data_IF_856786626856
#
_entry.id   IF_856786626856
#
_cell.length_a   1.000
_cell.length_b   1.000
_cell.length_c   1.000
_cell.angle_alpha   90.00
_cell.angle_beta   90.00
_cell.angle_gamma   90.00
#
_symmetry.space_group_name_H-M   'P 1'
#
loop_
_entity.id
_entity.type
_entity.pdbx_description
1 polymer ?
#
# COMPACT_ATOMS: atom_id res chain seq x y z
N UNK A 1 35.60 32.58 -17.01
CA UNK A 1 34.70 31.55 -16.38
C UNK A 1 33.64 31.17 -15.84
N UNK A 2 33.00 30.38 -16.47
CA UNK A 2 31.69 29.79 -16.70
C UNK A 2 31.89 28.21 -17.13
N UNK A 3 31.78 27.85 -16.23
CA UNK A 3 31.60 25.99 -16.36
C UNK A 3 30.32 25.92 -16.27
N UNK A 4 29.35 25.35 -17.01
CA UNK A 4 28.29 24.54 -17.56
C UNK A 4 28.87 23.15 -17.52
N UNK A 5 28.39 22.44 -16.41
CA UNK A 5 28.17 20.64 -16.26
C UNK A 5 27.01 20.63 -16.25
N UNK A 6 26.26 19.69 -17.36
CA UNK A 6 25.44 19.44 -17.98
C UNK A 6 25.72 17.46 -18.36
N UNK A 7 25.97 16.43 -17.40
CA UNK A 7 26.60 15.45 -17.85
C UNK A 7 25.27 15.08 -17.64
N UNK A 8 24.03 14.67 -18.86
CA UNK A 8 22.67 13.77 -18.81
C UNK A 8 23.89 12.56 -19.67
N UNK A 9 24.03 11.57 -18.58
CA UNK A 9 24.07 9.99 -19.09
C UNK A 9 23.24 9.50 -19.45
N UNK A 10 23.04 9.78 -20.36
CA UNK A 10 21.72 8.52 -21.78
C UNK A 10 23.19 7.14 -22.00
N UNK A 11 22.68 6.33 -21.14
CA UNK A 11 23.22 4.74 -21.40
C UNK A 11 22.27 4.06 -21.71
N UNK A 12 22.02 4.29 -22.85
CA UNK A 12 21.41 3.22 -23.61
C UNK A 12 21.31 2.22 -23.29
N UNK A 13 20.00 1.14 -22.83
CA UNK A 13 20.40 -0.32 -22.66
C UNK A 13 20.45 -0.72 -24.22
N UNK A 14 21.05 -0.37 -25.22
CA UNK A 14 20.95 -0.94 -26.19
C UNK A 14 22.05 -2.01 -26.43
N UNK A 15 22.17 -3.30 -25.96
CA UNK A 15 23.25 -4.49 -26.45
C UNK A 15 22.88 -4.44 -28.11
N UNK A 16 24.27 -3.28 -28.91
CA UNK A 16 24.35 -4.13 -30.04
C UNK A 16 23.85 -5.18 -31.04
N UNK A 17 23.04 -4.83 -31.76
CA UNK A 17 22.53 -5.98 -32.90
C UNK A 17 24.14 -7.15 -33.54
N UNK A 18 24.13 -8.15 -33.65
CA UNK A 18 24.27 -8.96 -34.59
C UNK A 18 24.06 -10.45 -34.69
N UNK A 19 23.45 -10.28 -35.56
CA UNK A 19 22.39 -11.54 -35.67
C UNK A 19 22.53 -13.40 -34.83
N UNK A 20 21.96 -13.52 -34.20
CA UNK A 20 21.80 -14.77 -33.14
C UNK A 20 20.02 -14.77 -33.40
N UNK A 21 20.05 -16.29 -33.37
CA UNK A 21 18.51 -16.62 -33.44
C UNK A 21 17.71 -16.06 -32.29
N UNK A 22 17.03 -15.54 -32.65
CA UNK A 22 16.06 -15.01 -32.11
C UNK A 22 15.67 -15.57 -30.59
N UNK A 23 16.45 -14.96 -29.64
CA UNK A 23 16.65 -15.60 -27.70
C UNK A 23 14.57 -15.52 -27.82
N UNK A 24 13.64 -16.21 -27.74
CA UNK A 24 12.72 -16.22 -27.44
C UNK A 24 12.31 -16.72 -26.75
N UNK A 25 13.23 -16.68 -25.40
CA UNK A 25 13.57 -17.21 -24.00
C UNK A 25 14.03 -16.52 -22.74
N UNK A 26 15.01 -14.91 -23.56
CA UNK A 26 15.17 -13.89 -22.74
C UNK A 26 16.77 -14.69 -22.14
N UNK A 27 16.89 -15.80 -22.67
CA UNK A 27 17.92 -16.54 -21.60
C UNK A 27 19.35 -16.47 -21.94
N UNK A 28 19.61 -16.01 -23.05
CA UNK A 28 21.00 -15.21 -23.89
C UNK A 28 21.19 -14.50 -23.62
N UNK A 29 20.14 -13.54 -23.86
CA UNK A 29 20.15 -11.98 -23.06
C UNK A 29 20.51 -11.73 -21.76
N UNK A 30 19.72 -12.13 -20.74
CA UNK A 30 20.48 -12.67 -19.49
C UNK A 30 21.67 -13.29 -19.02
N UNK A 31 22.07 -14.09 -19.97
CA UNK A 31 23.55 -14.73 -19.39
C UNK A 31 24.60 -13.65 -20.52
N UNK A 32 24.48 -12.71 -21.50
CA UNK A 32 24.95 -11.83 -21.53
C UNK A 32 25.45 -10.96 -20.90
N UNK A 33 24.32 -10.33 -20.23
CA UNK A 33 24.11 -9.46 -19.38
C UNK A 33 24.64 -9.62 -18.26
N UNK A 34 24.55 -11.13 -17.83
CA UNK A 34 25.15 -11.39 -16.73
C UNK A 34 27.03 -10.96 -16.63
N UNK A 35 27.37 -11.78 -18.10
CA UNK A 35 28.71 -12.04 -18.39
C UNK A 35 29.04 -9.93 -18.16
N UNK A 36 28.32 -9.01 -18.90
CA UNK A 36 28.82 -7.39 -19.23
C UNK A 36 28.92 -7.20 -17.33
N UNK A 37 28.14 -7.79 -16.79
CA UNK A 37 27.57 -6.74 -15.55
C UNK A 37 28.48 -7.45 -14.53
N UNK A 38 29.47 -8.41 -14.53
CA UNK A 38 30.09 -9.30 -14.11
C UNK A 38 29.10 -10.08 -12.85
N UNK A 39 28.59 -10.53 -13.12
CA UNK A 39 27.32 -11.07 -11.79
C UNK A 39 27.02 -12.48 -12.15
N UNK A 40 27.13 -13.14 -11.51
CA UNK A 40 26.95 -15.01 -11.77
C UNK A 40 25.36 -15.04 -11.86
N UNK A 41 24.80 -15.39 -12.69
CA UNK A 41 23.40 -16.29 -13.25
C UNK A 41 22.77 -16.63 -12.18
N UNK A 42 21.82 -16.34 -11.73
CA UNK A 42 20.79 -17.13 -11.08
C UNK A 42 19.99 -18.36 -11.62
N UNK A 43 20.31 -19.33 -11.53
CA UNK A 43 19.77 -20.63 -11.98
C UNK A 43 18.48 -20.52 -11.68
N UNK A 44 17.66 -19.92 -10.67
CA UNK A 44 16.50 -20.18 -10.45
C UNK A 44 15.35 -19.51 -11.81
N UNK A 45 16.43 -18.36 -12.07
CA UNK A 45 15.73 -17.64 -13.32
C UNK A 45 15.51 -17.93 -14.47
N UNK A 46 16.64 -18.89 -15.26
CA UNK A 46 17.07 -19.88 -16.66
C UNK A 46 16.03 -20.65 -16.26
N UNK A 47 15.92 -21.17 -14.85
CA UNK A 47 15.06 -22.85 -15.04
C UNK A 47 13.11 -21.75 -14.95
N UNK A 48 12.66 -20.84 -14.78
CA UNK A 48 11.52 -20.44 -14.27
C UNK A 48 11.22 -19.07 -15.40
N UNK A 49 12.44 -18.91 -16.43
CA UNK A 49 11.47 -17.42 -17.04
C UNK A 49 10.83 -17.98 -18.36
N UNK A 50 10.19 -18.89 -18.60
CA UNK A 50 8.82 -19.24 -19.32
C UNK A 50 7.29 -19.44 -18.35
N UNK A 51 7.83 -19.74 -17.42
CA UNK A 51 6.77 -19.61 -16.22
C UNK A 51 5.62 -18.00 -16.07
N UNK A 52 4.88 -18.19 -15.85
CA UNK A 52 3.86 -17.49 -15.85
C UNK A 52 4.08 -15.71 -14.29
N UNK A 53 4.97 -17.15 -13.68
CA UNK A 53 4.87 -16.44 -12.36
C UNK A 53 6.53 -16.84 -11.58
N UNK A 54 7.58 -15.90 -11.68
CA UNK A 54 8.70 -15.58 -11.59
C UNK A 54 8.76 -15.41 -10.07
N UNK A 55 9.49 -15.74 -9.10
CA UNK A 55 9.75 -15.62 -7.60
C UNK A 55 10.91 -15.58 -7.64
N UNK A 56 12.29 -14.64 -7.20
CA UNK A 56 13.25 -15.03 -6.74
C UNK A 56 13.72 -14.18 -5.18
N UNK A 57 12.60 -14.58 -4.74
CA UNK A 57 13.23 -13.75 -3.16
C UNK A 57 14.39 -14.47 -2.31
N UNK A 58 14.81 -13.34 -1.77
CA UNK A 58 16.37 -13.52 -0.68
C UNK A 58 17.51 -14.31 -1.32
N UNK A 59 17.88 -13.46 -2.49
CA UNK A 59 18.87 -14.13 -3.56
C UNK A 59 19.96 -12.92 -3.57
N UNK A 60 19.83 -11.60 -3.18
CA UNK A 60 21.37 -10.89 -2.72
C UNK A 60 21.23 -10.63 -3.99
N UNK A 61 20.35 -10.34 -5.54
CA UNK A 61 20.79 -9.68 -6.76
C UNK A 61 21.84 -8.52 -6.40
N UNK A 62 21.13 -7.30 -6.01
CA UNK A 62 22.16 -6.75 -5.67
C UNK A 62 21.65 -5.36 -7.06
N UNK A 63 22.05 -4.62 -7.24
CA UNK A 63 21.23 -3.55 -8.05
C UNK A 63 21.72 -4.21 -9.41
N UNK A 64 22.95 -5.03 -9.48
CA UNK A 64 23.90 -5.16 -11.10
C UNK A 64 22.70 -6.39 -11.22
N UNK A 65 23.04 -7.47 -10.42
CA UNK A 65 21.81 -8.51 -10.64
C UNK A 65 20.56 -8.59 -11.35
N UNK A 66 20.06 -7.30 -10.81
CA UNK A 66 18.78 -7.01 -11.38
C UNK A 66 18.70 -6.32 -12.38
N UNK A 67 19.64 -5.21 -12.49
CA UNK A 67 19.81 -4.79 -13.79
C UNK A 67 20.28 -5.85 -15.14
N UNK A 68 20.64 -6.76 -14.82
CA UNK A 68 21.04 -7.86 -15.96
C UNK A 68 20.06 -8.33 -15.97
N UNK A 69 18.75 -8.97 -14.86
CA UNK A 69 17.70 -9.13 -14.93
C UNK A 69 16.72 -8.84 -16.11
N UNK A 70 16.55 -7.49 -15.33
CA UNK A 70 15.72 -6.62 -16.53
C UNK A 70 15.72 -6.42 -17.37
N UNK A 71 16.94 -6.58 -18.30
CA UNK A 71 17.50 -6.60 -19.81
C UNK A 71 16.55 -7.67 -20.00
N UNK A 72 16.63 -9.19 -19.85
CA UNK A 72 15.97 -9.91 -20.21
C UNK A 72 14.41 -10.36 -19.92
N UNK A 73 14.23 -9.59 -18.52
CA UNK A 73 12.50 -9.14 -19.13
C UNK A 73 11.88 -8.12 -19.55
N UNK A 74 12.66 -7.32 -20.92
CA UNK A 74 12.21 -6.06 -21.36
C UNK A 74 11.48 -7.27 -22.73
N UNK A 75 11.67 -8.13 -23.11
CA UNK A 75 11.15 -9.09 -24.50
C UNK A 75 10.35 -9.92 -24.20
N UNK A 76 10.12 -10.50 -22.42
CA UNK A 76 9.89 -11.41 -21.69
C UNK A 76 8.53 -11.55 -21.90
N UNK A 77 7.47 -11.88 -22.46
CA UNK A 77 6.13 -12.41 -22.85
C UNK A 77 5.29 -13.65 -22.04
N UNK A 78 6.44 -13.95 -21.01
CA UNK A 78 6.00 -15.39 -20.74
C UNK A 78 5.57 -14.94 -18.82
N UNK A 79 6.42 -14.11 -18.43
CA UNK A 79 6.07 -13.92 -17.50
C UNK A 79 4.92 -12.51 -16.91
N UNK A 80 3.88 -12.71 -15.94
CA UNK A 80 2.64 -11.91 -15.91
C UNK A 80 2.79 -11.45 -14.41
N UNK A 81 3.64 -12.44 -13.21
CA UNK A 81 3.82 -11.69 -11.73
C UNK A 81 5.22 -12.40 -11.61
N UNK A 82 5.82 -10.96 -11.24
CA UNK A 82 7.20 -10.78 -10.31
C UNK A 82 7.36 -10.21 -9.26
N UNK A 83 8.07 -11.66 -8.77
CA UNK A 83 8.28 -10.94 -7.07
C UNK A 83 10.03 -11.55 -6.76
N UNK A 84 10.57 -10.07 -6.52
CA UNK A 84 11.76 -9.92 -6.50
C UNK A 84 11.78 -8.71 -5.12
N UNK A 85 11.21 -9.42 -4.22
CA UNK A 85 11.50 -9.17 -2.57
C UNK A 85 12.58 -9.68 -1.73
N UNK A 86 13.24 -8.39 -0.84
CA UNK A 86 14.65 -8.95 -0.53
C UNK A 86 15.60 -9.34 -1.12
N UNK A 87 16.39 -8.23 -1.81
CA UNK A 87 16.95 -8.50 -3.17
C UNK A 87 18.44 -7.35 -2.69
N UNK A 88 18.39 -6.35 -1.91
CA UNK A 88 19.07 -5.80 -1.94
C UNK A 88 19.48 -4.60 -3.12
N UNK A 89 18.19 -4.37 -3.99
CA UNK A 89 18.65 -3.71 -5.20
C UNK A 89 18.55 -2.57 -5.45
N UNK A 90 18.79 -1.62 -4.02
CA UNK A 90 19.12 -0.54 -3.70
C UNK A 90 18.17 0.73 -5.28
N UNK A 91 17.87 1.90 -5.27
CA UNK A 91 17.69 2.86 -5.92
C UNK A 91 17.63 2.34 -7.76
N UNK A 92 19.39 1.97 -7.68
CA UNK A 92 19.57 1.41 -8.89
C UNK A 92 18.79 0.42 -9.83
N UNK A 93 18.82 -0.70 -8.57
CA UNK A 93 17.96 -2.11 -9.49
C UNK A 93 16.53 -1.65 -9.33
N UNK A 94 16.18 -0.53 -8.60
CA UNK A 94 14.49 -0.17 -8.67
C UNK A 94 14.17 0.57 -10.16
N UNK A 95 15.32 1.49 -10.62
CA UNK A 95 15.68 2.03 -11.58
C UNK A 95 15.58 1.52 -12.83
N UNK A 96 16.45 0.19 -12.69
CA UNK A 96 16.46 -0.63 -13.75
C UNK A 96 15.11 -1.74 -14.36
N UNK A 97 14.46 -2.23 -12.90
CA UNK A 97 12.94 -2.66 -13.29
C UNK A 97 12.16 -1.76 -13.85
N UNK A 98 11.94 -0.78 -13.29
CA UNK A 98 11.12 0.79 -13.82
C UNK A 98 11.50 0.74 -15.68
N UNK A 99 12.59 0.76 -15.92
CA UNK A 99 12.75 1.31 -17.62
C UNK A 99 12.77 -0.09 -18.14
N UNK A 100 12.69 -1.16 -17.25
CA UNK A 100 11.84 -2.31 -18.12
C UNK A 100 10.57 -2.42 -18.03
N UNK A 101 10.58 -2.37 -17.21
CA UNK A 101 8.03 -1.99 -16.92
C UNK A 101 7.84 -0.96 -17.59
N UNK A 102 8.62 -0.40 -18.46
CA UNK A 102 8.01 0.93 -19.57
C UNK A 102 7.54 0.11 -20.64
N UNK A 103 8.76 -0.49 -20.86
CA UNK A 103 8.51 -1.63 -22.18
C UNK A 103 7.56 -2.64 -21.77
N UNK A 104 7.69 -3.49 -21.41
CA UNK A 104 7.42 -5.06 -20.91
C UNK A 104 5.95 -4.70 -20.45
N UNK A 105 5.28 -5.16 -21.25
CA UNK A 105 3.63 -5.05 -21.84
C UNK A 105 2.97 -6.54 -21.11
N UNK A 106 3.62 -7.50 -20.68
CA UNK A 106 3.06 -8.51 -19.77
C UNK A 106 2.97 -8.96 -18.70
N UNK A 107 3.79 -8.32 -17.85
CA UNK A 107 4.00 -8.10 -16.37
C UNK A 107 2.74 -7.20 -15.73
N UNK A 108 1.96 -7.43 -15.02
CA UNK A 108 0.60 -7.26 -14.58
C UNK A 108 1.03 -6.83 -12.92
N UNK A 109 1.49 -7.85 -12.03
CA UNK A 109 2.25 -7.17 -10.85
C UNK A 109 3.82 -7.86 -10.00
N UNK A 110 3.92 -7.14 -9.66
CA UNK A 110 5.04 -7.20 -9.16
C UNK A 110 5.41 -6.65 -7.80
N UNK A 111 6.66 -7.09 -7.23
CA UNK A 111 7.06 -7.37 -5.72
C UNK A 111 8.33 -7.40 -5.59
N UNK A 112 8.76 -5.51 -5.14
CA UNK A 112 10.22 -5.18 -4.94
C UNK A 112 9.94 -4.93 -3.21
N UNK A 113 9.16 -5.43 -2.41
CA UNK A 113 9.33 -5.00 -1.10
C UNK A 113 10.57 -5.43 -0.46
N UNK A 114 10.91 -4.67 0.63
CA UNK A 114 12.33 -4.86 1.19
C UNK A 114 13.43 -4.80 0.31
N UNK A 115 13.72 -3.94 -0.62
CA UNK A 115 14.95 -4.03 -1.47
C UNK A 115 15.60 -2.36 -1.35
N UNK A 116 15.48 -1.42 -0.32
CA UNK A 116 16.13 -0.58 0.15
C UNK A 116 15.97 0.74 -1.73
N UNK A 117 15.41 0.41 -1.87
CA UNK A 117 15.23 1.34 -3.51
C UNK A 117 15.17 2.75 -2.61
N UNK A 118 14.99 3.45 -1.86
CA UNK A 118 14.88 4.50 -1.22
C UNK A 118 14.08 5.60 -2.48
N UNK A 119 14.30 6.77 -2.33
CA UNK A 119 13.72 7.88 -3.21
C UNK A 119 14.21 7.97 -4.09
N UNK A 120 15.37 7.74 -4.51
CA UNK A 120 15.75 7.44 -6.00
C UNK A 120 15.06 6.07 -7.11
N UNK A 121 15.01 5.37 -6.19
CA UNK A 121 14.39 3.87 -7.10
C UNK A 121 12.82 4.44 -7.19
N UNK A 122 11.78 5.43 -5.97
CA UNK A 122 10.71 5.72 -5.91
C UNK A 122 10.16 6.25 -6.91
N UNK A 123 11.32 7.27 -7.66
CA UNK A 123 11.08 8.42 -8.76
C UNK A 123 11.54 7.74 -9.89
N UNK A 124 12.10 6.90 -9.87
CA UNK A 124 11.91 5.93 -11.18
C UNK A 124 10.25 5.28 -11.50
N UNK A 125 10.37 4.27 -10.63
CA UNK A 125 8.86 3.92 -10.14
C UNK A 125 7.79 4.66 -10.56
N UNK A 126 7.66 5.92 -10.15
CA UNK A 126 6.65 6.91 -10.30
C UNK A 126 6.99 7.39 -11.69
N UNK A 127 8.20 7.58 -12.88
CA UNK A 127 8.23 7.86 -13.96
C UNK A 127 7.66 6.60 -14.93
N UNK A 128 7.97 5.54 -14.31
CA UNK A 128 7.11 4.22 -14.92
C UNK A 128 5.89 4.36 -15.30
N UNK A 129 5.31 4.67 -14.19
CA UNK A 129 3.64 4.31 -13.67
C UNK A 129 3.02 5.77 -14.57
N UNK A 130 3.11 6.73 -15.04
CA UNK A 130 3.30 7.21 -15.36
C UNK A 130 2.95 7.01 -16.70
N UNK A 131 3.69 6.02 -17.33
CA UNK A 131 2.95 5.73 -19.43
C UNK A 131 2.89 3.80 -19.11
N UNK A 132 3.24 3.75 -17.90
CA UNK A 132 2.35 2.20 -18.31
C UNK A 132 1.15 1.85 -17.70
N UNK A 133 0.81 1.02 -18.57
CA UNK A 133 -0.56 0.58 -18.58
C UNK A 133 -0.77 -0.49 -18.67
N UNK A 134 -0.29 -1.43 -17.68
CA UNK A 134 -0.67 -3.56 -17.75
C UNK A 134 -0.27 -3.47 -16.46
N UNK A 135 0.47 -2.71 -15.44
CA UNK A 135 0.31 -3.50 -13.70
C UNK A 135 -0.73 -3.20 -13.21
N UNK A 136 -1.15 -3.61 -12.28
CA UNK A 136 -2.40 -3.68 -12.26
C UNK A 136 -2.12 -4.13 -10.52
N UNK A 137 -0.92 -4.52 -10.00
CA UNK A 137 -0.88 -4.50 -8.60
C UNK A 137 1.02 -4.54 -8.26
N UNK A 138 1.45 -3.41 -7.42
CA UNK A 138 2.65 -3.19 -6.70
C UNK A 138 2.88 -3.21 -5.89
N UNK A 139 3.80 -3.88 -5.01
CA UNK A 139 4.27 -4.41 -3.39
C UNK A 139 5.62 -2.93 -3.72
N UNK A 140 5.53 -2.13 -2.71
CA UNK A 140 6.64 -1.23 -2.54
C UNK A 140 6.85 -0.86 -1.17
N UNK A 141 6.37 -2.19 -0.29
CA UNK A 141 6.93 -2.11 1.19
C UNK A 141 8.70 -2.03 1.46
N UNK A 142 8.59 -1.63 2.98
CA UNK A 142 10.04 -1.72 3.44
C UNK A 142 11.43 -1.10 2.49
N UNK A 143 10.70 -0.02 1.70
CA UNK A 143 11.81 0.64 0.57
C UNK A 143 12.41 1.92 1.17
N UNK A 144 12.34 2.01 2.31
CA UNK A 144 12.76 3.53 2.79
C UNK A 144 12.25 4.63 1.99
N UNK A 145 11.17 4.65 1.50
CA UNK A 145 10.46 5.91 0.73
C UNK A 145 9.78 6.88 2.01
N UNK A 146 10.48 8.05 1.52
CA UNK A 146 10.19 9.28 2.10
C UNK A 146 9.40 10.18 2.07
N UNK A 147 8.81 11.37 2.50
CA UNK A 147 7.88 12.16 1.87
C UNK A 147 8.63 13.02 0.81
N UNK A 148 9.63 12.66 0.21
CA UNK A 148 9.91 12.98 -1.07
C UNK A 148 9.65 12.23 -2.12
N UNK A 149 9.70 10.62 -1.88
CA UNK A 149 9.10 9.58 -2.94
C UNK A 149 7.36 10.07 -3.09
N UNK A 150 6.77 10.53 -2.09
CA UNK A 150 5.15 10.73 -2.42
C UNK A 150 5.05 12.27 -3.31
N UNK A 151 6.29 13.00 -3.20
CA UNK A 151 5.76 14.39 -4.77
C UNK A 151 6.25 13.61 -5.69
N UNK A 152 6.47 12.33 -6.04
CA UNK A 152 7.14 12.05 -7.09
C UNK A 152 5.65 10.46 -7.70
N UNK A 153 5.08 9.84 -6.52
CA UNK A 153 4.47 9.07 -6.70
C UNK A 153 3.02 9.86 -6.94
N UNK A 154 2.40 10.67 -6.18
CA UNK A 154 1.16 11.16 -6.20
C UNK A 154 0.97 11.63 -7.60
N UNK A 155 0.86 12.29 -8.24
CA UNK A 155 1.32 12.34 -9.51
C UNK A 155 1.29 11.46 -10.34
N UNK A 156 2.38 10.76 -10.43
CA UNK A 156 1.93 9.33 -10.89
C UNK A 156 0.43 8.67 -10.78
N UNK A 157 0.28 8.59 -9.31
CA UNK A 157 -1.22 7.98 -9.05
C UNK A 157 -2.18 8.77 -10.09
N UNK A 158 -2.19 9.97 -10.57
CA UNK A 158 -3.28 10.59 -10.56
C UNK A 158 -3.06 10.53 -11.81
N UNK A 159 -2.02 10.28 -12.86
CA UNK A 159 -1.86 9.93 -14.48
C UNK A 159 -2.21 8.57 -14.54
N UNK A 160 -2.43 7.74 -13.87
CA UNK A 160 -2.04 6.18 -13.78
C UNK A 160 -3.79 5.54 -13.46
N UNK A 161 -4.21 5.08 -14.13
CA UNK A 161 -5.75 4.54 -13.87
C UNK A 161 -5.85 2.96 -13.99
N UNK A 162 -4.70 2.44 -14.38
CA UNK A 162 -4.67 0.93 -14.51
C UNK A 162 -4.53 0.34 -13.18
N UNK A 163 -3.21 1.29 -12.15
CA UNK A 163 -2.88 0.44 -11.18
C UNK A 163 -4.10 0.14 -10.16
N UNK A 164 -4.12 -1.04 -9.47
CA UNK A 164 -5.23 -1.06 -8.80
C UNK A 164 -5.00 -1.34 -7.27
N UNK A 165 -3.87 -1.82 -7.42
CA UNK A 165 -3.45 -2.10 -5.54
C UNK A 165 -1.83 -1.83 -5.89
N UNK A 166 -1.81 -0.87 -4.15
CA UNK A 166 -0.70 -0.48 -4.11
C UNK A 166 -0.37 -0.63 -2.42
N UNK A 167 0.84 -1.45 -2.30
CA UNK A 167 1.39 -1.11 -1.20
C UNK A 167 2.27 -0.81 -0.68
N UNK A 168 2.58 0.50 0.08
CA UNK A 168 3.73 1.28 0.52
C UNK A 168 3.78 1.26 1.98
N UNK A 169 3.26 -0.06 2.47
CA UNK A 169 3.64 -0.04 4.05
C UNK A 169 5.43 -0.09 4.63
N UNK A 170 5.77 0.08 5.47
CA UNK A 170 6.95 0.13 6.72
C UNK A 170 7.78 1.05 5.75
N UNK A 171 7.64 2.07 5.32
CA UNK A 171 8.24 3.39 4.74
C UNK A 171 8.58 4.41 5.78
N UNK A 172 8.86 5.25 5.60
CA UNK A 172 9.11 6.46 6.32
C UNK A 172 8.37 7.60 5.35
N UNK A 173 7.20 6.97 5.06
CA UNK A 173 6.24 8.81 4.61
C UNK A 173 5.29 9.10 5.64
N UNK A 174 6.32 10.29 6.26
CA UNK A 174 5.54 11.60 6.83
C UNK A 174 4.56 12.02 6.75
N UNK A 175 4.46 13.36 7.40
CA UNK A 175 3.08 14.24 7.20
C UNK A 175 2.45 15.40 5.62
N UNK A 176 4.41 15.03 5.59
CA UNK A 176 3.81 15.87 3.49
C UNK A 176 3.59 14.74 2.64
N UNK A 177 4.26 13.52 2.60
CA UNK A 177 3.60 12.58 2.06
C UNK A 177 1.95 12.33 2.61
N UNK A 178 1.41 12.49 3.59
CA UNK A 178 0.13 12.26 3.90
C UNK A 178 -0.66 13.38 3.29
N UNK A 179 0.18 14.37 2.87
CA UNK A 179 -0.81 16.00 2.32
C UNK A 179 -0.99 15.46 0.57
N UNK A 180 0.28 15.66 0.13
CA UNK A 180 0.26 14.97 -1.43
C UNK A 180 -0.35 14.09 -1.77
N UNK A 181 -0.61 12.35 -1.49
CA UNK A 181 -1.27 11.25 -1.07
C UNK A 181 -2.57 11.66 -0.85
N UNK A 182 -3.09 12.85 0.14
CA UNK A 182 -4.42 12.28 -0.05
C UNK A 182 -4.77 13.85 -0.77
N UNK A 183 -3.99 14.17 -1.36
CA UNK A 183 -4.67 15.33 -2.75
C UNK A 183 -4.85 14.74 -3.87
N UNK A 184 -3.91 14.11 -3.89
CA UNK A 184 -3.76 12.97 -5.43
C UNK A 184 -4.54 12.01 -4.98
N UNK A 185 -5.07 11.24 -4.10
CA UNK A 185 -5.81 10.32 -3.81
C UNK A 185 -7.43 10.55 -4.42
N UNK A 186 -7.81 12.13 -3.87
CA UNK A 186 -9.25 12.43 -4.44
C UNK A 186 -9.20 12.68 -5.78
N UNK A 187 -8.29 12.86 -6.43
CA UNK A 187 -8.35 12.70 -8.09
C UNK A 187 -7.98 10.75 -9.09
N UNK A 188 -7.62 10.30 -7.84
CA UNK A 188 -7.19 8.80 -8.89
C UNK A 188 -8.12 8.82 -8.94
N UNK A 189 -8.44 7.58 -9.85
CA UNK A 189 -9.13 6.75 -10.64
C UNK A 189 -9.57 5.10 -10.82
N UNK A 190 -7.91 4.85 -10.77
CA UNK A 190 -7.87 3.45 -11.04
C UNK A 190 -7.46 2.84 -9.78
N UNK A 191 -7.13 3.07 -8.54
CA UNK A 191 -6.69 2.62 -7.45
C UNK A 191 -8.19 1.56 -6.47
N UNK A 192 -7.70 0.77 -6.20
CA UNK A 192 -9.44 -0.08 -5.48
C UNK A 192 -8.59 -0.59 -4.11
N UNK A 193 -7.21 -0.74 -3.71
CA UNK A 193 -6.57 -1.10 -2.67
C UNK A 193 -5.38 -0.52 -1.81
N UNK A 194 -5.32 0.32 -0.98
CA UNK A 194 -4.26 0.60 -0.87
C UNK A 194 -3.76 0.83 0.56
N UNK A 195 -2.17 0.36 0.79
CA UNK A 195 -1.73 -0.32 2.25
C UNK A 195 -0.42 0.90 2.76
N UNK A 196 -0.77 1.32 3.88
CA UNK A 196 0.09 2.91 3.89
C UNK A 196 0.71 2.10 5.52
N UNK A 197 0.45 1.01 6.09
CA UNK A 197 0.61 0.16 7.18
C UNK A 197 1.89 0.40 8.01
N UNK A 198 1.95 0.94 9.15
CA UNK A 198 3.84 1.59 9.50
C UNK A 198 4.59 2.55 8.67
N UNK A 199 3.70 3.64 8.77
CA UNK A 199 4.42 4.71 8.74
C UNK A 199 3.99 5.67 9.11
N UNK A 200 5.00 6.86 9.12
CA UNK A 200 5.21 7.99 10.13
C UNK A 200 3.84 9.28 9.40
N UNK A 201 2.33 8.59 9.23
CA UNK A 201 1.83 10.10 8.55
C UNK A 201 0.69 10.31 10.02
N UNK A 202 1.22 11.66 10.51
CA UNK A 202 0.62 12.14 11.69
C UNK A 202 -0.32 13.44 11.43
N UNK A 203 -0.56 13.84 12.61
CA UNK A 203 -1.19 15.42 12.35
C UNK A 203 -2.03 15.78 11.25
N UNK A 204 -1.37 16.83 10.71
CA UNK A 204 -1.85 17.41 9.14
C UNK A 204 -1.96 16.39 8.16
N UNK A 205 -0.78 15.60 8.23
CA UNK A 205 -0.77 14.69 7.09
C UNK A 205 -1.60 13.56 7.28
N UNK A 206 -1.96 13.32 8.22
CA UNK A 206 -3.13 12.12 8.76
C UNK A 206 -4.84 13.14 8.17
N UNK A 207 -5.17 14.13 8.65
CA UNK A 207 -6.31 14.33 8.54
C UNK A 207 -6.04 15.30 7.14
N UNK A 208 -5.47 15.34 6.46
CA UNK A 208 -5.21 15.91 4.63
C UNK A 208 -5.89 14.68 4.09
N UNK A 209 -4.86 13.43 3.93
CA UNK A 209 -4.93 12.27 3.84
C UNK A 209 -6.57 11.37 4.10
N UNK A 210 -7.25 11.61 4.74
CA UNK A 210 -8.66 11.66 5.44
C UNK A 210 -9.31 12.24 4.66
N UNK A 211 -9.18 13.57 4.46
CA UNK A 211 -10.34 14.66 3.60
C UNK A 211 -9.69 14.15 2.19
N UNK A 212 -8.80 13.40 1.58
CA UNK A 212 -8.33 12.76 0.30
C UNK A 212 -9.56 11.48 -0.38
N UNK A 213 -9.58 10.51 1.23
CA UNK A 213 -10.11 9.55 1.17
C UNK A 213 -11.57 10.22 0.62
N UNK A 214 -12.44 10.78 1.40
CA UNK A 214 -13.57 11.88 1.49
C UNK A 214 -13.92 11.97 0.33
N UNK A 215 -13.35 12.23 -0.38
CA UNK A 215 -13.78 12.73 -1.64
C UNK A 215 -13.23 11.77 -3.32
N UNK A 216 -12.32 10.41 -2.72
CA UNK A 216 -12.45 9.94 -3.58
C UNK A 216 -13.43 8.52 -3.71
N UNK A 217 -14.01 8.03 -5.09
CA UNK A 217 -14.98 7.12 -5.92
C UNK A 217 -14.95 6.21 -6.35
N UNK A 218 -13.47 5.32 -5.77
CA UNK A 218 -13.06 4.51 -6.50
C UNK A 218 -12.54 3.50 -5.64
N UNK A 219 -12.05 4.01 -4.35
CA UNK A 219 -11.18 3.12 -3.58
C UNK A 219 -12.10 2.18 -2.72
N UNK A 220 -11.69 0.90 -2.72
CA UNK A 220 -12.51 0.12 -1.74
C UNK A 220 -11.89 -0.67 -0.68
N UNK A 221 -10.48 -0.38 -0.58
CA UNK A 221 -9.81 -1.02 0.77
C UNK A 221 -9.19 0.37 0.97
N UNK A 222 -8.21 0.63 2.77
CA UNK A 222 -7.73 1.09 2.94
C UNK A 222 -7.05 1.05 4.41
N UNK A 223 -5.64 0.35 4.49
CA UNK A 223 -5.01 -0.17 5.36
C UNK A 223 -3.97 1.39 5.91
N UNK A 224 -4.40 1.80 7.10
CA UNK A 224 -3.76 2.94 7.54
C UNK A 224 -3.31 2.54 9.05
N UNK A 225 -3.60 1.24 9.24
CA UNK A 225 -3.06 0.86 10.61
C UNK A 225 -1.43 1.12 11.11
N UNK A 226 -1.12 1.05 12.59
CA UNK A 226 0.22 1.67 13.24
C UNK A 226 0.86 2.89 12.57
N UNK A 227 -0.40 4.03 12.11
CA UNK A 227 0.64 5.48 11.94
C UNK A 227 -0.03 6.18 13.14
N UNK A 228 0.00 7.89 13.20
CA UNK A 228 -0.21 7.78 14.65
C UNK A 228 -1.40 9.30 14.07
N UNK A 229 -2.45 8.76 13.62
CA UNK A 229 -3.36 9.96 12.85
C UNK A 229 -3.99 10.77 14.19
N UNK A 230 -3.93 10.29 15.66
CA UNK A 230 -4.66 10.68 16.80
C UNK A 230 -5.91 11.50 16.87
N UNK A 231 -6.34 12.62 17.42
CA UNK A 231 -7.47 13.22 17.57
C UNK A 231 -7.63 13.55 16.30
N UNK A 232 -6.73 14.15 15.43
CA UNK A 232 -7.11 15.45 14.62
C UNK A 232 -7.45 14.42 13.27
N UNK A 233 -6.39 13.43 12.45
CA UNK A 233 -6.81 12.55 12.00
C UNK A 233 -8.04 11.87 11.79
N UNK A 234 -8.56 10.98 13.24
CA UNK A 234 -9.90 10.45 13.42
C UNK A 234 -10.85 11.88 13.73
N UNK A 235 -10.83 12.41 13.64
CA UNK A 235 -12.17 13.84 12.95
C UNK A 235 -12.24 14.55 11.63
N UNK A 236 -10.96 14.38 11.48
CA UNK A 236 -11.10 14.40 9.73
C UNK A 236 -11.61 12.71 8.85
N UNK A 237 -11.01 11.86 9.36
CA UNK A 237 -11.76 10.69 9.37
C UNK A 237 -13.37 10.54 9.46
N UNK A 238 -13.46 10.99 10.54
CA UNK A 238 -15.29 11.15 10.59
C UNK A 238 -16.33 11.68 9.81
N UNK A 239 -15.27 13.15 9.18
CA UNK A 239 -15.77 13.82 8.12
C UNK A 239 -16.02 13.33 6.74
N UNK A 240 -14.71 12.28 6.59
CA UNK A 240 -14.56 11.49 5.17
C UNK A 240 -15.86 10.88 5.10
N UNK A 241 -15.76 10.06 5.80
CA UNK A 241 -17.02 8.53 5.90
C UNK A 241 -18.37 9.01 5.59
N UNK A 242 -18.31 10.47 6.21
CA UNK A 242 -19.95 11.05 5.72
C UNK A 242 -20.47 11.45 4.33
N UNK A 243 -18.96 11.86 3.62
CA UNK A 243 -19.04 11.75 2.50
C UNK A 243 -18.80 10.99 1.42
N UNK A 244 -18.18 10.13 2.05
CA UNK A 244 -17.41 8.96 0.69
C UNK A 244 -18.60 7.89 0.79
N UNK A 245 -18.85 7.46 -0.18
CA UNK A 245 -19.70 6.81 -0.71
C UNK A 245 -19.65 5.25 -1.47
N UNK A 246 -17.83 4.59 -1.26
CA UNK A 246 -17.48 3.75 -2.09
C UNK A 246 -16.41 3.49 -1.41
N UNK A 247 -16.07 3.83 -0.42
CA UNK A 247 -14.78 2.90 0.67
C UNK A 247 -15.76 1.58 1.14
N UNK A 248 -15.18 0.72 1.09
CA UNK A 248 -15.73 -0.86 2.35
C UNK A 248 -14.81 -1.17 3.11
N UNK A 249 -13.74 -1.04 3.29
CA UNK A 249 -12.97 -1.75 4.05
C UNK A 249 -11.86 -0.60 4.68
N UNK A 250 -12.32 -0.12 6.19
CA UNK A 250 -11.29 0.80 6.70
C UNK A 250 -10.43 0.36 7.43
N UNK A 251 -9.10 -0.02 7.69
CA UNK A 251 -8.18 -0.08 9.15
C UNK A 251 -7.23 0.82 9.50
N UNK A 252 -7.70 1.14 10.82
CA UNK A 252 -7.18 2.26 11.72
C UNK A 252 -6.43 2.35 12.74
N UNK A 253 -6.58 0.84 13.13
CA UNK A 253 -5.83 -0.08 14.26
C UNK A 253 -4.76 0.41 14.53
N UNK A 254 -4.42 0.93 15.66
CA UNK A 254 -3.07 0.99 16.33
C UNK A 254 -2.48 2.41 15.86
N UNK A 255 -3.74 3.10 16.08
CA UNK A 255 -3.27 4.86 15.19
C UNK A 255 -3.10 5.94 16.16
N UNK A 256 -3.07 5.76 17.89
CA UNK A 256 -3.67 6.50 19.25
C UNK A 256 -4.82 7.18 18.68
N UNK A 257 -5.76 6.99 18.61
CA UNK A 257 -7.13 7.49 18.13
C UNK A 257 -7.51 7.66 20.36
N UNK A 258 -7.82 9.02 20.37
CA UNK A 258 -8.49 8.85 21.91
C UNK A 258 -10.14 8.82 22.01
N UNK A 259 -11.10 8.99 22.76
CA UNK A 259 -11.96 8.77 22.70
C UNK A 259 -12.86 9.67 22.07
N UNK A 260 -12.34 11.16 21.87
CA UNK A 260 -12.85 12.46 20.98
C UNK A 260 -13.01 12.03 20.24
N UNK A 261 -11.78 11.32 19.15
CA UNK A 261 -11.73 10.70 18.15
C UNK A 261 -12.86 9.80 17.51
N UNK A 262 -12.87 8.61 18.35
CA UNK A 262 -14.18 7.59 18.35
C UNK A 262 -15.37 8.71 18.02
N UNK A 263 -15.91 9.56 18.58
CA UNK A 263 -16.84 9.88 18.64
C UNK A 263 -17.01 10.85 17.78
N UNK A 264 -15.99 11.22 17.03
CA UNK A 264 -16.24 11.79 14.99
C UNK A 264 -16.56 10.67 14.07
N UNK A 265 -15.73 9.62 14.10
CA UNK A 265 -16.14 8.37 13.35
C UNK A 265 -17.43 7.75 13.69
N UNK A 266 -17.54 7.55 14.67
CA UNK A 266 -18.94 7.21 15.28
C UNK A 266 -20.61 8.01 14.28
N UNK A 267 -20.21 9.80 14.06
CA UNK A 267 -20.74 10.74 13.81
C UNK A 267 -20.68 10.17 12.16
N UNK A 268 -19.79 10.08 11.60
CA UNK A 268 -19.33 9.61 10.25
C UNK A 268 -20.50 8.27 9.74
N UNK A 269 -20.36 7.24 10.48
CA UNK A 269 -20.63 5.82 10.48
C UNK A 269 -22.29 6.12 10.42
N UNK A 270 -22.85 6.56 11.42
CA UNK A 270 -24.20 6.88 11.17
C UNK A 270 -24.99 7.36 10.39
N UNK A 271 -23.97 7.58 9.13
CA UNK A 271 -24.78 8.19 8.05
C UNK A 271 -23.88 7.21 6.88
N UNK A 272 -23.29 6.74 7.05
CA UNK A 272 -22.13 6.33 6.22
C UNK A 272 -23.18 4.65 5.62
N UNK A 273 -23.03 4.26 3.95
CA UNK A 273 -23.64 3.24 3.81
C UNK A 273 -22.70 2.28 3.20
N UNK A 274 -21.24 2.39 3.27
CA UNK A 274 -20.98 2.19 2.22
C UNK A 274 -19.54 0.79 3.09
N UNK A 275 -18.82 1.47 4.31
CA UNK A 275 -18.41 0.30 5.29
C UNK A 275 -18.69 -0.34 5.69
N UNK A 276 -18.09 -1.66 5.33
CA UNK A 276 -18.75 -2.92 5.34
C UNK A 276 -17.82 -3.57 6.69
N UNK A 277 -16.10 -3.16 6.85
CA UNK A 277 -15.20 -3.71 7.54
C UNK A 277 -14.55 -2.06 8.22
N UNK A 278 -14.60 -1.79 9.63
CA UNK A 278 -13.73 -1.12 10.31
C UNK A 278 -13.11 -1.62 11.35
N UNK A 279 -12.10 -1.53 11.32
CA UNK A 279 -10.90 -2.29 12.29
C UNK A 279 -10.06 -1.03 13.00
N UNK A 280 -10.57 -0.76 14.26
CA UNK A 280 -10.22 0.47 14.99
C UNK A 280 -9.41 0.24 16.19
N UNK A 281 -8.73 -1.48 16.54
CA UNK A 281 -8.33 -1.96 17.36
C UNK A 281 -7.43 -1.48 17.92
N UNK A 282 -6.61 -1.34 19.37
CA UNK A 282 -5.59 -1.24 19.52
C UNK A 282 -5.34 0.43 19.65
N UNK A 283 -6.22 1.45 19.87
CA UNK A 283 -6.34 2.41 19.85
C UNK A 283 -6.91 2.79 21.39
N UNK A 284 -6.41 3.90 21.95
CA UNK A 284 -7.04 4.21 23.31
C UNK A 284 -8.37 4.93 23.36
N UNK A 285 -9.42 4.61 22.78
CA UNK A 285 -10.60 5.08 22.16
C UNK A 285 -11.45 4.87 23.86
N UNK A 286 -11.39 4.25 24.57
CA UNK A 286 -11.96 3.57 25.72
C UNK A 286 -13.37 2.15 25.36
N UNK A 287 -14.13 2.10 26.72
CA UNK A 287 -15.13 1.68 26.56
C UNK A 287 -15.84 2.59 25.51
N UNK A 288 -16.16 3.80 26.51
CA UNK A 288 -16.78 4.91 25.90
C UNK A 288 -16.56 4.83 24.48
N UNK A 289 -15.74 4.77 23.53
CA UNK A 289 -15.35 5.48 21.98
C UNK A 289 -16.09 3.94 21.26
N UNK A 290 -16.05 2.88 21.62
CA UNK A 290 -16.26 1.54 21.63
C UNK A 290 -18.29 1.39 21.40
N UNK A 291 -18.59 2.08 22.27
CA UNK A 291 -19.86 2.41 22.59
C UNK A 291 -20.42 3.09 21.80
N UNK A 292 -20.35 4.48 21.55
CA UNK A 292 -20.16 5.00 20.40
C UNK A 292 -20.55 4.65 19.41
N UNK A 293 -19.34 4.25 19.00
CA UNK A 293 -19.34 3.38 17.21
C UNK A 293 -20.79 2.72 17.13
N UNK A 294 -20.28 1.65 17.87
CA UNK A 294 -21.76 0.65 17.92
C UNK A 294 -22.79 0.98 18.12
N UNK A 295 -23.03 1.70 19.07
CA UNK A 295 -24.16 2.97 18.86
C UNK A 295 -24.72 3.20 17.68
N UNK A 296 -23.74 4.28 17.29
CA UNK A 296 -23.87 4.69 15.85
C UNK A 296 -24.07 4.12 14.50
N UNK A 297 -23.83 2.47 14.81
CA UNK A 297 -23.97 1.54 13.27
C UNK A 297 -25.46 1.33 13.84
N UNK A 298 -25.80 1.22 14.99
CA UNK A 298 -26.79 0.58 15.64
C UNK A 298 -28.07 1.36 14.97
N UNK A 299 -27.65 2.84 15.12
CA UNK A 299 -28.59 4.06 14.45
C UNK A 299 -28.69 4.22 13.23
N UNK A 300 -28.11 3.47 12.72
CA UNK A 300 -27.80 3.42 10.75
C UNK A 300 -28.69 2.29 9.88
N UNK A 301 -29.89 2.72 9.76
CA UNK A 301 -30.61 1.03 9.43
C UNK A 301 -30.39 1.18 7.76
N UNK A 302 -29.35 2.40 7.36
CA UNK A 302 -28.52 1.71 6.00
C UNK A 302 -27.53 0.98 6.11
N UNK A 303 -26.81 0.79 7.37
CA UNK A 303 -25.65 0.92 7.57
C UNK A 303 -25.33 -0.97 6.74
N UNK A 304 -23.89 -0.99 5.90
CA UNK A 304 -24.04 -2.01 5.31
C UNK A 304 -23.06 -3.18 6.06
N UNK A 305 -22.63 -2.54 7.60
CA UNK A 305 -21.49 -3.17 8.58
C UNK A 305 -21.39 -4.65 8.73
N UNK A 306 -20.60 -4.88 8.50
CA UNK A 306 -20.78 -6.51 8.52
C UNK A 306 -19.34 -7.00 9.77
N UNK A 307 -18.51 -5.98 9.95
CA UNK A 307 -17.33 -6.29 10.96
C UNK A 307 -16.48 -5.33 11.71
N UNK A 308 -16.82 -5.36 12.58
CA UNK A 308 -16.23 -4.19 13.71
C UNK A 308 -15.43 -5.00 14.32
N UNK A 309 -14.12 -4.63 14.29
CA UNK A 309 -13.19 -4.79 15.27
C UNK A 309 -12.49 -3.84 16.10
N UNK A 310 -12.86 -4.22 17.49
CA UNK A 310 -12.16 -3.20 18.92
C UNK A 310 -10.83 -4.35 19.40
N UNK A 311 -10.33 -5.23 18.83
CA UNK A 311 -9.35 -5.88 19.03
C UNK A 311 -8.18 -5.13 19.86
N UNK A 312 -7.77 -5.85 21.44
CA UNK A 312 -6.70 -5.19 22.24
C UNK A 312 -7.48 -3.76 22.88
N UNK A 313 -9.33 -3.85 22.80
CA UNK A 313 -9.58 -2.50 23.88
C UNK A 313 -10.58 -3.52 24.89
N UNK A 314 -10.46 -3.13 26.32
CA UNK A 314 -11.05 -4.12 26.78
C UNK A 314 -12.59 -2.89 27.27
N UNK A 315 -13.61 -4.05 27.12
CA UNK A 315 -15.00 -2.89 27.01
C UNK A 315 -15.68 -3.41 28.51
N UNK A 316 -16.84 -2.81 29.07
CA UNK A 316 -17.24 -2.35 30.48
C UNK A 316 -18.57 -3.68 30.03
N UNK A 317 -19.70 -3.99 30.97
CA UNK A 317 -20.42 -4.71 30.91
C UNK A 317 -21.70 -4.23 30.03
N UNK A 318 -21.60 -3.18 30.27
CA UNK A 318 -22.77 -1.88 29.67
C UNK A 318 -22.58 -1.92 28.25
N UNK A 319 -21.15 -2.64 27.45
CA UNK A 319 -20.96 -2.68 25.96
C UNK A 319 -21.38 -4.17 25.73
N UNK A 320 -21.13 -4.86 26.52
CA UNK A 320 -21.51 -6.05 26.10
C UNK A 320 -23.15 -6.24 26.10
N UNK A 321 -23.69 -5.40 26.55
CA UNK A 321 -25.38 -5.36 26.43
C UNK A 321 -26.00 -4.62 25.67
N UNK A 322 -25.21 -3.49 25.25
CA UNK A 322 -25.94 -3.01 23.88
C UNK A 322 -24.88 -4.03 22.94
N UNK A 323 -24.13 -4.61 22.84
CA UNK A 323 -23.46 -5.92 21.60
C UNK A 323 -25.01 -6.95 21.72
N UNK A 324 -25.50 -7.02 22.41
CA UNK A 324 -26.15 -8.10 22.30
C UNK A 324 -27.59 -7.61 21.51
N UNK A 325 -27.92 -6.13 22.66
CA UNK A 325 -29.45 -5.63 21.33
C UNK A 325 -28.70 -5.38 19.72
N UNK A 326 -27.51 -5.19 19.57
CA UNK A 326 -27.25 -4.61 18.20
C UNK A 326 -27.11 -6.34 17.81
N UNK A 327 -26.74 -7.12 17.88
CA UNK A 327 -27.10 -8.79 17.35
C UNK A 327 -28.09 -8.84 17.07
N UNK A 328 -29.26 -8.84 18.01
CA UNK A 328 -30.98 -8.49 17.65
C UNK A 328 -31.11 -7.92 16.42
N UNK A 329 -31.05 -6.68 16.01
CA UNK A 329 -30.99 -5.56 14.96
C UNK A 329 -30.05 -5.67 14.03
N UNK A 330 -29.02 -6.35 14.05
CA UNK A 330 -28.09 -6.91 12.91
C UNK A 330 -27.48 -8.12 13.04
N UNK A 331 -27.86 -9.27 12.76
CA UNK A 331 -27.88 -10.41 13.01
C UNK A 331 -26.39 -10.80 12.29
N UNK A 332 -25.93 -10.17 11.30
CA UNK A 332 -24.61 -10.45 10.49
C UNK A 332 -23.77 -9.84 11.18
N UNK A 333 -23.46 -8.60 11.87
CA UNK A 333 -22.61 -8.02 12.37
C UNK A 333 -21.77 -8.61 13.02
N UNK A 334 -20.90 -8.99 13.00
CA UNK A 334 -19.56 -9.13 13.95
C UNK A 334 -18.72 -7.90 14.62
N UNK A 335 -18.96 -8.16 15.72
CA UNK A 335 -18.19 -7.14 16.63
C UNK A 335 -16.96 -8.21 17.38
N UNK A 336 -15.63 -7.94 17.61
CA UNK A 336 -14.49 -8.54 18.38
C UNK A 336 -14.14 -7.72 19.29
N UNK A 337 -13.73 -7.51 20.22
CA UNK A 337 -13.18 -6.77 21.37
C UNK A 337 -11.94 -7.29 21.94
N UNK A 338 -10.90 -6.79 22.38
CA UNK A 338 -10.23 -7.52 23.83
C UNK A 338 -10.76 -8.09 25.13
N UNK A 339 -11.97 -8.73 25.22
CA UNK A 339 -12.48 -9.16 26.56
C UNK A 339 -13.06 -7.80 27.00
N UNK A 340 -13.55 -8.53 28.25
CA UNK A 340 -14.63 -7.65 29.50
C UNK A 340 -14.19 -7.40 30.43
N UNK A 341 -13.94 -6.47 31.11
CA UNK A 341 -13.33 -5.92 32.37
C UNK A 341 -14.60 -6.36 33.46
N UNK A 342 -13.94 -7.51 34.29
CA UNK A 342 -15.05 -8.61 34.87
C UNK A 342 -14.53 -9.93 35.06
N UNK A 343 -14.06 -10.07 33.71
CA UNK A 343 -13.62 -11.65 33.64
C UNK A 343 -12.47 -11.68 33.55
N UNK A 344 -11.79 -11.09 34.65
CA UNK A 344 -10.48 -11.82 35.28
C UNK A 344 -10.37 -12.90 35.57
N UNK A 345 -10.28 -14.03 34.34
CA UNK A 345 -9.62 -15.21 34.60
C UNK A 345 -8.48 -15.60 35.95
N UNK A 346 -9.75 -16.12 36.96
CA UNK A 346 -9.18 -16.24 38.13
C UNK A 346 -7.61 -17.21 37.94
N UNK A 347 -6.47 -16.71 37.70
CA UNK A 347 -5.78 -17.87 37.48
C UNK A 347 -5.56 -18.75 38.28
N UNK A 348 -5.41 -19.99 38.26
CA UNK A 348 -5.65 -20.88 39.04
C UNK A 348 -3.89 -21.38 39.56
N UNK A 349 -4.14 -21.02 41.04
CA UNK A 349 -2.82 -21.15 41.66
C UNK A 349 -1.83 -22.07 41.10
#
# INVERSE_FOLDING_TARGET
ESLTLDGDGDTDLELGEKDEACDLTGKTSYMKACEKLHVVPASRFLENIQNSELALMHRGLGPKGTKALAVSLVTNTSIQRLNLQDNWMEGMGGAAVAKMLKENRHITEVDLSDNNLGDLGARAISAMLKVNTTLVRLHLSGNRLTDQSAECLGPALVTNSTLQHLDLSHNSLGDHAGRTLGDCLSENTGLRSLCLVWNCIRGRGAARLANGLGGNVFLRTVDLSCNYFGKEGAIALGQALKENNMLEELNVSNNQIPPEGAIHLALGLRVNKTIKLLNIGRNPILTTGCFRILQSVQENSGSSMETLDFSGITVNQEFGDLCRAVKEALPELRVKHGGTMGTLRKVKP
#
